data_IF_517183075971
#
_entry.id   IF_517183075971
#
_cell.length_a   1.000
_cell.length_b   1.000
_cell.length_c   1.000
_cell.angle_alpha   90.00
_cell.angle_beta   90.00
_cell.angle_gamma   90.00
#
_symmetry.space_group_name_H-M   'P 1'
#
loop_
_entity.id
_entity.type
_entity.pdbx_description
1 polymer ?
#
# COMPACT_ATOMS: atom_id res chain seq x y z
N UNK A 1 0.28 -18.33 5.18
CA UNK A 1 0.11 -16.63 5.24
C UNK A 1 -1.37 -16.04 4.07
N UNK A 2 -1.93 -16.90 3.25
CA UNK A 2 -2.95 -16.23 3.01
C UNK A 2 -4.07 -15.10 3.76
N UNK A 3 -4.43 -15.91 4.89
CA UNK A 3 -4.95 -14.83 5.77
C UNK A 3 -4.63 -13.45 6.03
N UNK A 4 -3.62 -13.09 5.37
CA UNK A 4 -2.91 -11.67 5.48
C UNK A 4 -2.98 -10.76 4.83
N UNK A 5 -3.15 -11.49 3.40
CA UNK A 5 -3.77 -10.69 2.33
C UNK A 5 -4.97 -10.22 2.28
N UNK A 6 -5.40 -11.02 2.56
CA UNK A 6 -7.32 -11.10 2.72
C UNK A 6 -7.19 -9.75 4.00
N UNK A 7 -7.16 -9.71 4.64
CA UNK A 7 -6.89 -8.61 5.90
C UNK A 7 -6.21 -7.24 5.68
N UNK A 8 -4.98 -7.60 4.42
CA UNK A 8 -4.35 -6.33 3.55
C UNK A 8 -5.23 -5.46 2.49
N UNK A 9 -5.81 -6.47 1.49
CA UNK A 9 -7.11 -5.91 0.71
C UNK A 9 -7.97 -5.21 1.12
N UNK A 10 -8.51 -5.59 2.66
CA UNK A 10 -10.03 -4.78 3.04
C UNK A 10 -9.15 -3.16 3.26
N UNK A 11 -7.96 -3.00 3.72
CA UNK A 11 -7.71 -1.89 4.34
C UNK A 11 -7.45 -0.65 3.37
N UNK A 12 -7.54 0.62 3.59
CA UNK A 12 -7.38 1.98 2.69
C UNK A 12 -5.83 2.08 1.96
N UNK A 13 -5.28 3.03 1.02
CA UNK A 13 -3.94 2.77 0.88
C UNK A 13 -3.32 3.97 2.10
N UNK A 14 -4.15 4.40 2.53
CA UNK A 14 -3.23 5.72 4.10
C UNK A 14 -3.57 4.53 4.75
N UNK A 15 -3.96 3.95 5.22
CA UNK A 15 -3.80 3.00 6.37
C UNK A 15 -2.84 1.47 5.86
N UNK A 16 -2.53 1.19 4.76
CA UNK A 16 -1.36 0.56 4.81
C UNK A 16 0.00 1.11 4.66
N UNK A 17 0.05 2.44 4.38
CA UNK A 17 1.05 3.30 4.69
C UNK A 17 1.65 3.52 5.94
N UNK A 18 0.71 4.06 6.32
CA UNK A 18 0.87 3.65 8.11
C UNK A 18 1.39 2.84 8.60
N UNK A 19 0.91 1.20 8.14
CA UNK A 19 1.11 0.12 8.49
C UNK A 19 2.68 -0.26 8.36
N UNK A 20 2.62 0.35 6.86
CA UNK A 20 4.35 -0.44 6.52
C UNK A 20 5.62 0.64 7.31
N UNK A 21 4.61 1.98 7.67
CA UNK A 21 5.74 3.02 8.56
C UNK A 21 6.45 1.99 9.73
N UNK A 22 5.05 1.58 10.80
CA UNK A 22 5.23 0.65 11.88
C UNK A 22 5.78 -0.66 11.53
N UNK A 23 5.72 -1.43 10.70
CA UNK A 23 6.37 -2.43 10.41
C UNK A 23 7.97 -2.57 10.30
N UNK A 24 8.09 -1.19 9.40
CA UNK A 24 9.93 -0.92 9.20
C UNK A 24 10.35 -0.83 10.79
N UNK A 25 9.54 0.48 11.42
CA UNK A 25 10.13 1.05 13.13
C UNK A 25 9.79 -0.55 13.82
N UNK A 26 9.21 -1.29 14.03
CA UNK A 26 9.17 -2.47 14.77
C UNK A 26 10.53 -3.55 14.04
N UNK A 27 10.75 -3.69 12.73
CA UNK A 27 11.65 -4.22 12.10
C UNK A 27 13.33 -3.51 12.65
N UNK A 28 13.74 -2.28 12.69
CA UNK A 28 14.62 -1.73 13.07
C UNK A 28 14.84 -1.91 14.73
N UNK A 29 14.04 -1.63 15.44
CA UNK A 29 13.92 -2.01 17.04
C UNK A 29 14.21 -3.51 17.15
N UNK A 30 13.42 -4.53 16.36
CA UNK A 30 14.14 -6.08 16.91
C UNK A 30 15.20 -6.22 16.34
N UNK A 31 15.89 -5.69 15.20
CA UNK A 31 16.99 -5.74 15.18
C UNK A 31 18.46 -5.31 15.50
N UNK A 32 17.68 -4.29 16.30
CA UNK A 32 18.85 -3.47 17.68
C UNK A 32 18.72 -4.18 18.76
N UNK A 33 17.78 -4.35 19.12
CA UNK A 33 17.51 -6.00 20.00
C UNK A 33 18.08 -7.15 20.47
N UNK A 34 17.60 -7.78 18.80
CA UNK A 34 18.80 -9.20 18.58
C UNK A 34 20.35 -8.61 18.37
N UNK A 35 20.77 -7.67 18.33
CA UNK A 35 22.24 -7.77 18.30
C UNK A 35 23.11 -7.42 19.72
N UNK A 36 21.84 -6.61 20.80
CA UNK A 36 22.30 -6.88 22.44
C UNK A 36 22.24 -7.73 23.06
N UNK A 37 20.66 -8.64 22.46
CA UNK A 37 20.03 -9.29 22.88
C UNK A 37 19.28 -10.74 22.47
N UNK A 38 20.16 -11.72 21.70
CA UNK A 38 19.85 -12.46 20.38
C UNK A 38 18.40 -13.05 21.00
N UNK A 39 17.33 -12.71 20.47
CA UNK A 39 15.89 -13.74 20.92
C UNK A 39 16.54 -15.05 20.10
N UNK A 40 16.27 -15.99 21.37
CA UNK A 40 15.93 -17.62 21.20
C UNK A 40 15.02 -18.04 19.87
N UNK A 41 14.15 -17.19 19.49
CA UNK A 41 12.93 -17.36 18.42
C UNK A 41 13.34 -16.18 17.22
N UNK A 42 14.43 -16.66 16.44
CA UNK A 42 15.30 -16.61 15.56
C UNK A 42 14.26 -15.92 14.12
N UNK A 43 13.02 -16.61 14.00
CA UNK A 43 12.20 -16.62 12.82
C UNK A 43 11.50 -14.83 12.94
N UNK A 44 11.79 -14.27 14.18
CA UNK A 44 10.44 -12.95 14.43
C UNK A 44 10.89 -12.59 12.92
N UNK A 45 12.31 -11.71 12.89
CA UNK A 45 12.79 -10.37 11.90
C UNK A 45 12.25 -10.96 10.74
N UNK A 46 12.19 -12.64 10.46
CA UNK A 46 12.05 -13.05 9.03
C UNK A 46 10.49 -13.35 9.16
N UNK A 47 9.84 -13.20 9.38
CA UNK A 47 7.92 -13.57 9.62
C UNK A 47 7.82 -11.70 9.59
N UNK A 48 8.13 -11.14 10.30
CA UNK A 48 8.42 -9.01 10.04
C UNK A 48 8.47 -8.84 8.63
N UNK A 49 9.62 -9.19 8.58
CA UNK A 49 10.04 -8.76 6.58
C UNK A 49 8.87 -9.22 5.83
N UNK A 50 8.74 -10.77 6.34
CA UNK A 50 7.91 -11.23 4.71
C UNK A 50 6.22 -10.69 4.85
N UNK A 51 5.61 -10.19 6.18
CA UNK A 51 4.76 -9.37 6.51
C UNK A 51 4.85 -7.92 5.86
N UNK A 52 5.65 -7.53 6.08
CA UNK A 52 6.10 -5.78 4.96
C UNK A 52 6.35 -5.99 3.40
N UNK A 53 6.87 -7.39 3.32
CA UNK A 53 6.81 -7.33 1.77
C UNK A 53 5.58 -8.15 1.00
N UNK A 54 4.62 -8.52 1.77
CA UNK A 54 3.28 -8.81 1.36
C UNK A 54 2.34 -7.55 1.31
N UNK A 55 2.72 -6.34 2.73
CA UNK A 55 1.90 -5.08 2.38
C UNK A 55 2.26 -4.19 1.55
N UNK A 56 3.36 -4.08 1.06
CA UNK A 56 3.97 -3.62 -0.09
C UNK A 56 3.26 -3.87 -1.79
N UNK A 57 3.32 -5.28 -1.59
CA UNK A 57 2.85 -5.70 -2.79
C UNK A 57 1.22 -5.34 -2.72
N UNK A 58 0.42 -5.67 -1.76
CA UNK A 58 -0.87 -5.55 -1.70
C UNK A 58 -1.18 -3.58 -2.05
N UNK A 59 0.11 -2.72 -1.54
CA UNK A 59 -0.14 -1.06 -1.79
C UNK A 59 0.39 -1.15 -3.54
N UNK A 60 1.24 -1.73 -4.43
CA UNK A 60 1.27 -1.74 -4.97
C UNK A 60 0.22 -1.72 -6.22
N UNK A 61 -0.04 -3.29 -5.57
CA UNK A 61 -1.48 -3.61 -6.57
C UNK A 61 -2.55 -2.39 -6.72
N UNK A 62 -2.83 -1.96 -5.48
CA UNK A 62 -3.77 -0.35 -5.26
C UNK A 62 -3.50 0.65 -5.99
N UNK A 63 -1.80 1.14 -5.44
CA UNK A 63 -1.58 2.23 -6.94
C UNK A 63 -1.85 2.05 -8.28
N UNK A 64 -1.65 0.67 -8.96
CA UNK A 64 -1.62 0.34 -10.25
C UNK A 64 -3.31 0.39 -10.32
N UNK A 65 -4.11 -0.16 -9.53
CA UNK A 65 -5.38 -0.06 -10.07
C UNK A 65 -6.22 1.30 -9.90
N UNK A 66 -5.62 2.08 -9.40
CA UNK A 66 -5.87 3.76 -9.07
C UNK A 66 -4.98 4.49 -10.13
N UNK A 67 -3.89 4.33 -10.88
CA UNK A 67 -3.74 4.36 -12.23
C UNK A 67 -4.62 4.24 -13.65
N UNK A 68 -4.80 3.06 -13.12
CA UNK A 68 -5.52 2.54 -14.46
C UNK A 68 -7.09 3.21 -14.65
N UNK A 69 -7.59 3.34 -13.49
CA UNK A 69 -8.87 4.44 -13.79
C UNK A 69 -8.43 5.08 -14.55
N UNK A 70 -9.03 5.45 -15.74
CA UNK A 70 -8.96 6.68 -16.58
C UNK A 70 -9.62 7.42 -15.56
N UNK A 71 -8.97 8.83 -15.61
CA UNK A 71 -9.71 9.51 -15.01
C UNK A 71 -11.02 10.08 -15.55
N UNK A 72 -12.63 10.29 -14.65
CA UNK A 72 -13.55 10.69 -14.98
C UNK A 72 -13.11 12.41 -15.82
N UNK A 73 -12.69 12.43 -17.41
CA UNK A 73 -12.57 13.36 -17.69
C UNK A 73 -13.93 13.58 -17.70
N UNK A 74 -14.55 14.64 -16.47
CA UNK A 74 -15.60 15.18 -16.99
C UNK A 74 -15.17 15.89 -18.42
N UNK A 75 -16.44 15.00 -18.70
CA UNK A 75 -16.71 15.72 -20.86
C UNK A 75 -16.84 17.04 -20.35
N UNK A 76 -16.27 18.00 -21.35
CA UNK A 76 -16.71 19.70 -21.35
C UNK A 76 -18.16 19.02 -21.78
N UNK A 77 -19.02 19.98 -21.00
CA UNK A 77 -20.19 20.17 -21.39
C UNK A 77 -20.84 20.35 -22.49
N UNK A 78 -21.11 19.38 -23.24
CA UNK A 78 -21.46 19.47 -24.55
C UNK A 78 -22.73 20.84 -24.60
N UNK A 79 -22.51 21.82 -25.26
CA UNK A 79 -23.04 22.54 -25.28
C UNK A 79 -22.90 24.26 -25.70
N UNK A 80 -22.30 25.01 -26.66
CA UNK A 80 -23.35 26.26 -27.71
C UNK A 80 -22.88 25.45 -28.68
N UNK A 81 -23.96 25.31 -29.51
CA UNK A 81 -24.56 25.33 -31.16
C UNK A 81 -23.69 26.35 -32.10
N UNK A 82 -23.36 25.98 -33.35
CA UNK A 82 -23.59 26.94 -33.84
C UNK A 82 -24.15 28.01 -34.11
N UNK A 83 -23.41 29.37 -34.39
CA UNK A 83 -24.06 30.31 -34.86
C UNK A 83 -23.40 30.66 -35.96
N UNK A 84 -24.02 30.98 -37.50
CA UNK A 84 -23.36 31.52 -38.42
C UNK A 84 -23.46 33.10 -38.47
N UNK A 85 -22.70 33.14 -39.70
CA UNK A 85 -23.14 34.38 -40.43
C UNK A 85 -22.31 35.58 -39.59
N UNK A 86 -21.56 36.37 -40.92
CA UNK A 86 -20.97 36.80 -42.39
C UNK A 86 -19.74 37.36 -42.42
#
# INVERSE_FOLDING_TARGET
>A
MKKRVKEFRGKTIVDLKKETQLLREEIAKKTLQNRMNPEKNTNTIFQLRKKLAVLLTVLSEKEEIEKLKPEKKLAPPAGRLKIDQK
#
